data_IF_257873203052
#
_entry.id   IF_257873203052
#
_cell.length_a   1.000
_cell.length_b   1.000
_cell.length_c   1.000
_cell.angle_alpha   90.00
_cell.angle_beta   90.00
_cell.angle_gamma   90.00
#
_symmetry.space_group_name_H-M   'P 1'
#
loop_
_entity.id
_entity.type
_entity.pdbx_description
1 polymer ?
#
# COMPACT_ATOMS: atom_id res chain seq x y z
N UNK A 1 -18.10 7.08 3.77
CA UNK A 1 -17.00 6.78 5.11
C UNK A 1 -16.22 5.40 4.78
N UNK A 2 -14.74 5.28 4.29
CA UNK A 2 -14.03 4.22 4.15
C UNK A 2 -13.88 3.96 4.89
N UNK A 3 -14.65 2.38 5.59
CA UNK A 3 -14.81 1.58 6.73
C UNK A 3 -14.69 0.09 6.36
N UNK A 4 -14.18 -0.06 5.07
CA UNK A 4 -14.22 -1.52 4.95
C UNK A 4 -12.60 -1.93 4.86
N UNK A 5 -11.61 -0.99 5.32
CA UNK A 5 -10.59 -1.76 5.53
C UNK A 5 -9.71 -1.12 6.29
N UNK A 6 -10.36 -1.17 7.70
CA UNK A 6 -9.64 -0.44 8.29
C UNK A 6 -9.21 -1.01 9.88
N UNK A 7 -7.57 -1.10 10.21
CA UNK A 7 -7.23 -2.30 10.93
C UNK A 7 -6.79 -1.44 12.05
N UNK A 8 -7.39 -1.81 13.52
CA UNK A 8 -6.53 -1.46 14.89
C UNK A 8 -5.63 -2.52 14.99
N UNK A 9 -4.76 -1.59 15.59
CA UNK A 9 -2.96 -2.65 15.76
C UNK A 9 -3.45 -2.61 17.55
N UNK A 10 -3.00 -3.42 18.44
CA UNK A 10 -2.11 -3.21 19.32
C UNK A 10 -0.90 -4.09 19.14
N UNK A 11 0.36 -2.95 19.74
CA UNK A 11 1.68 -3.70 20.14
C UNK A 11 1.80 -4.16 21.36
N UNK A 12 2.16 -5.38 21.51
CA UNK A 12 2.73 -5.79 22.55
C UNK A 12 4.34 -5.67 23.31
N UNK A 13 4.68 -5.60 24.08
CA UNK A 13 6.12 -5.04 24.26
C UNK A 13 6.50 -5.67 25.81
N UNK A 14 4.96 -5.81 26.83
CA UNK A 14 4.89 -6.12 27.51
C UNK A 14 3.48 -7.17 28.01
N UNK A 15 3.55 -7.39 29.34
CA UNK A 15 1.94 -8.13 29.75
C UNK A 15 1.49 -7.04 29.58
N UNK A 16 -0.35 -7.33 28.66
CA UNK A 16 -0.91 -6.55 28.28
C UNK A 16 -2.24 -6.85 27.82
N UNK A 17 -3.57 -6.36 27.76
CA UNK A 17 -4.88 -6.42 27.15
C UNK A 17 -4.41 -6.01 25.30
N UNK A 18 -5.01 -7.06 24.65
CA UNK A 18 -5.29 -7.05 23.43
C UNK A 18 -6.46 -6.43 22.95
N UNK A 19 -6.65 -4.72 22.15
CA UNK A 19 -8.03 -4.83 22.14
C UNK A 19 -8.15 -5.58 20.51
N UNK A 20 -9.66 -6.10 21.05
CA UNK A 20 -10.53 -7.31 19.72
C UNK A 20 -11.72 -6.67 20.34
N UNK A 21 -12.49 -6.74 19.38
CA UNK A 21 -13.48 -5.96 19.32
C UNK A 21 -14.63 -6.84 17.75
N UNK A 22 -16.23 -7.16 18.30
CA UNK A 22 -16.60 -7.47 17.22
C UNK A 22 -17.28 -6.44 15.73
N UNK A 23 -17.27 -6.34 14.62
CA UNK A 23 -17.02 -5.72 13.65
C UNK A 23 -15.39 -4.71 13.12
N UNK A 24 -14.35 -5.10 13.62
CA UNK A 24 -13.28 -4.31 13.66
C UNK A 24 -12.42 -5.31 13.26
N UNK A 25 -11.32 -5.14 12.48
CA UNK A 25 -10.24 -5.94 11.70
C UNK A 25 -9.33 -5.56 12.76
N UNK A 26 -8.72 -6.55 13.58
CA UNK A 26 -7.65 -6.24 14.28
C UNK A 26 -6.05 -6.85 13.94
N UNK A 27 -4.91 -6.48 14.14
CA UNK A 27 -4.41 -6.95 14.48
C UNK A 27 -2.99 -6.78 15.70
N UNK A 28 -2.17 -8.00 15.55
CA UNK A 28 -1.21 -7.91 17.31
C UNK A 28 0.06 -7.75 16.47
N UNK A 29 1.23 -6.49 16.79
CA UNK A 29 2.28 -6.99 16.78
C UNK A 29 3.12 -7.02 17.93
N UNK A 30 3.74 -8.42 17.77
CA UNK A 30 4.25 -8.55 18.99
C UNK A 30 5.77 -8.86 18.92
N UNK A 31 6.63 -8.07 19.80
CA UNK A 31 7.76 -7.86 19.64
C UNK A 31 8.55 -9.19 20.75
N UNK A 32 9.78 -9.41 20.38
CA UNK A 32 10.75 -10.01 20.92
C UNK A 32 10.67 -10.17 21.91
N UNK A 33 9.81 -10.87 23.50
CA UNK A 33 9.60 -10.73 24.91
C UNK A 33 10.22 -11.39 25.23
N UNK A 34 10.98 -11.58 26.76
CA UNK A 34 11.03 -13.05 27.20
C UNK A 34 10.37 -13.80 27.53
N UNK A 35 10.09 -14.53 28.52
CA UNK A 35 9.24 -15.86 29.20
C UNK A 35 7.97 -15.33 29.07
N UNK A 36 7.69 -14.24 28.61
CA UNK A 36 5.91 -13.32 28.66
C UNK A 36 5.26 -13.81 26.80
N UNK A 37 6.23 -14.09 26.20
CA UNK A 37 5.39 -14.27 24.39
C UNK A 37 5.44 -15.84 24.30
N UNK A 38 6.17 -16.65 24.88
CA UNK A 38 6.78 -17.88 25.03
C UNK A 38 5.05 -18.66 25.33
N UNK A 39 4.30 -18.05 26.42
CA UNK A 39 2.95 -18.42 27.00
C UNK A 39 1.84 -17.71 27.24
N UNK A 40 1.90 -16.57 26.37
CA UNK A 40 0.79 -15.94 25.85
C UNK A 40 0.29 -16.49 24.88
N UNK A 41 -1.02 -16.99 25.39
CA UNK A 41 -2.42 -17.00 24.73
C UNK A 41 -2.86 -16.10 23.22
N UNK A 42 -2.90 -16.53 22.38
CA UNK A 42 -3.11 -15.60 20.87
C UNK A 42 -4.56 -15.17 21.23
N UNK A 43 -4.58 -13.93 21.13
CA UNK A 43 -5.91 -13.67 21.12
C UNK A 43 -6.69 -13.63 20.06
N UNK A 44 -7.86 -13.43 19.44
CA UNK A 44 -8.92 -13.30 18.92
C UNK A 44 -8.81 -12.24 17.70
N UNK A 45 -7.09 -12.28 16.88
CA UNK A 45 -6.84 -11.34 15.68
C UNK A 45 -6.63 -11.99 14.77
N UNK A 46 -6.61 -11.13 13.43
CA UNK A 46 -6.95 -11.84 12.38
C UNK A 46 -5.90 -11.88 11.31
N UNK A 47 -4.88 -10.84 12.22
CA UNK A 47 -3.15 -10.43 11.77
C UNK A 47 -2.41 -10.78 12.70
N UNK A 48 -0.81 -11.69 12.31
CA UNK A 48 0.26 -11.41 13.46
C UNK A 48 1.12 -10.79 12.80
N UNK A 49 1.76 -9.38 13.17
CA UNK A 49 3.29 -8.74 12.78
C UNK A 49 4.28 -9.43 14.51
N UNK A 50 5.17 -9.74 13.60
CA UNK A 50 6.02 -9.99 14.50
C UNK A 50 7.29 -9.05 14.21
N UNK A 51 7.96 -8.00 14.74
CA UNK A 51 8.63 -7.29 14.75
C UNK A 51 8.64 -6.37 16.05
N UNK A 52 10.22 -5.86 16.00
CA UNK A 52 10.60 -5.45 17.49
C UNK A 52 12.17 -5.51 17.49
N UNK A 53 12.34 -4.39 18.37
CA UNK A 53 14.14 -4.45 19.18
C UNK A 53 14.28 -5.61 19.99
N UNK A 54 15.90 -5.95 20.00
CA UNK A 54 16.55 -6.66 21.20
C UNK A 54 17.06 -7.76 20.61
N UNK A 55 16.63 -8.68 21.87
CA UNK A 55 17.21 -10.41 21.86
C UNK A 55 16.14 -11.33 21.04
N UNK A 56 16.05 -11.36 20.26
CA UNK A 56 15.50 -12.63 19.17
C UNK A 56 16.18 -13.67 19.15
N UNK A 57 15.21 -14.85 19.60
CA UNK A 57 15.49 -15.89 19.37
C UNK A 57 15.08 -16.65 17.97
N UNK A 58 15.16 -17.87 17.43
CA UNK A 58 14.53 -18.48 16.67
C UNK A 58 13.07 -19.38 17.07
N UNK A 59 13.52 -20.23 18.69
CA UNK A 59 12.42 -20.39 19.16
C UNK A 59 11.51 -19.94 19.45
N UNK A 60 11.59 -18.50 19.48
CA UNK A 60 10.58 -17.88 20.29
C UNK A 60 9.37 -17.63 18.63
N UNK A 61 10.33 -17.47 17.22
CA UNK A 61 9.49 -17.43 16.64
C UNK A 61 8.71 -18.95 16.27
N UNK A 62 9.51 -19.62 16.22
CA UNK A 62 8.35 -21.00 16.21
C UNK A 62 7.77 -21.07 17.35
N UNK A 63 8.02 -20.71 18.13
CA UNK A 63 6.65 -20.93 19.34
C UNK A 63 5.73 -20.24 19.24
N UNK A 64 5.19 -18.89 18.45
CA UNK A 64 4.58 -18.14 17.92
C UNK A 64 3.92 -18.78 17.08
N UNK A 65 4.53 -19.58 16.15
CA UNK A 65 3.80 -20.23 15.03
C UNK A 65 3.34 -21.36 15.31
N UNK A 66 3.53 -22.27 16.36
CA UNK A 66 2.65 -23.36 17.02
C UNK A 66 1.56 -22.75 17.57
N UNK A 67 1.48 -21.37 17.90
CA UNK A 67 0.55 -21.34 18.94
C UNK A 67 -0.51 -20.59 18.02
N UNK A 68 0.17 -20.15 16.96
CA UNK A 68 -0.52 -18.61 15.99
C UNK A 68 -2.09 -19.70 15.32
N UNK A 69 -2.48 -20.75 15.61
CA UNK A 69 -3.56 -21.53 14.80
C UNK A 69 -3.48 -21.26 13.01
N UNK A 70 -4.76 -20.67 12.45
CA UNK A 70 -4.68 -20.46 11.07
C UNK A 70 -4.58 -18.70 11.09
N UNK A 71 -4.26 -17.95 12.05
CA UNK A 71 -3.69 -16.70 11.31
C UNK A 71 -2.58 -16.27 10.55
N UNK A 72 -2.96 -15.78 9.51
CA UNK A 72 -1.67 -15.04 8.94
C UNK A 72 -0.42 -14.56 9.75
N UNK A 73 0.82 -14.72 9.15
CA UNK A 73 2.01 -13.97 10.36
C UNK A 73 2.97 -13.14 9.52
N UNK A 74 2.68 -12.19 9.51
CA UNK A 74 4.05 -11.02 9.09
C UNK A 74 5.18 -10.78 9.36
N UNK A 75 6.40 -11.08 9.35
CA UNK A 75 7.40 -10.77 9.74
C UNK A 75 8.27 -9.80 9.16
N UNK A 76 8.15 -8.13 9.85
CA UNK A 76 8.62 -6.56 9.84
C UNK A 76 10.20 -7.16 8.46
N UNK A 77 10.63 -6.60 7.87
CA UNK A 77 11.57 -6.67 7.08
C UNK A 77 12.70 -6.15 8.08
N UNK A 78 13.21 -6.76 8.94
CA UNK A 78 14.39 -6.24 9.81
C UNK A 78 16.07 -7.09 9.41
N UNK A 79 17.13 -6.73 9.90
CA UNK A 79 18.44 -7.41 9.58
C UNK A 79 18.12 -8.45 10.79
N UNK A 80 17.72 -8.05 11.85
CA UNK A 80 17.66 -8.95 12.85
C UNK A 80 16.72 -10.33 12.93
N UNK A 81 15.40 -10.05 11.61
CA UNK A 81 14.57 -10.97 11.76
C UNK A 81 15.71 -11.81 10.57
N UNK A 82 16.35 -11.09 9.57
CA UNK A 82 16.47 -12.11 8.89
C UNK A 82 17.78 -13.00 9.32
N UNK A 83 18.38 -12.47 10.05
CA UNK A 83 19.77 -13.07 11.06
C UNK A 83 19.16 -14.34 11.76
N UNK A 84 18.26 -13.89 12.25
CA UNK A 84 17.57 -15.43 13.27
C UNK A 84 17.36 -16.43 12.24
N UNK A 85 16.40 -16.00 11.46
CA UNK A 85 15.38 -16.65 10.79
C UNK A 85 16.25 -17.52 9.99
N UNK A 86 17.12 -17.13 8.93
CA UNK A 86 17.54 -17.81 8.18
C UNK A 86 17.26 -18.59 6.76
N UNK A 87 16.15 -18.10 6.58
CA UNK A 87 14.69 -18.38 5.79
C UNK A 87 14.09 -17.16 5.32
N UNK A 88 13.40 -17.32 3.94
CA UNK A 88 12.58 -16.47 3.76
C UNK A 88 11.93 -15.64 4.98
N UNK A 89 12.09 -14.48 4.79
CA UNK A 89 10.44 -13.92 5.67
C UNK A 89 9.00 -14.59 5.67
N UNK A 90 8.74 -14.69 6.88
CA UNK A 90 6.65 -14.97 6.61
C UNK A 90 5.90 -13.68 5.91
N UNK A 91 5.51 -13.39 4.85
CA UNK A 91 5.03 -12.58 4.32
C UNK A 91 3.53 -12.57 4.43
N UNK A 92 2.74 -13.23 5.00
CA UNK A 92 1.61 -13.60 4.96
C UNK A 92 0.47 -12.51 5.37
N UNK A 93 -0.56 -12.16 4.20
CA UNK A 93 -1.89 -11.07 4.56
C UNK A 93 -3.09 -11.76 4.88
N UNK A 94 -3.80 -11.19 5.75
CA UNK A 94 -5.08 -11.24 5.51
C UNK A 94 -5.71 -11.52 4.15
N UNK A 95 -6.74 -12.19 3.91
CA UNK A 95 -7.48 -11.78 2.46
C UNK A 95 -7.84 -10.64 2.50
N UNK A 96 -8.63 -9.81 3.58
CA UNK A 96 -9.24 -8.21 3.43
C UNK A 96 -8.35 -7.29 2.90
N UNK A 97 -6.68 -7.60 3.06
CA UNK A 97 -5.47 -6.47 2.79
C UNK A 97 -4.62 -6.88 1.37
N UNK A 98 -5.43 -7.67 0.87
CA UNK A 98 -5.21 -7.72 -0.54
C UNK A 98 -6.19 -7.21 -1.31
N UNK A 99 -5.15 -6.08 -2.43
CA UNK A 99 -6.08 -5.55 -2.84
C UNK A 99 -5.39 -5.87 -4.40
N UNK A 100 -6.33 -5.68 -5.50
CA UNK A 100 -6.16 -5.90 -6.91
C UNK A 100 -5.21 -5.53 -7.07
N UNK A 101 -3.80 -5.81 -7.94
CA UNK A 101 -3.18 -4.80 -8.74
C UNK A 101 -3.66 -3.55 -9.33
N UNK A 102 -2.91 -2.98 -8.77
CA UNK A 102 -2.98 -1.12 -9.12
C UNK A 102 -2.83 -1.15 -10.51
N UNK A 103 -4.17 -0.84 -11.34
CA UNK A 103 -4.13 -0.50 -12.98
C UNK A 103 -3.18 0.55 -12.64
N UNK A 104 -2.25 -0.44 -13.46
CA UNK A 104 -0.98 0.56 -13.91
C UNK A 104 -1.44 1.66 -15.36
N UNK A 105 -1.52 3.09 -14.73
CA UNK A 105 -2.22 4.41 -15.18
C UNK A 105 -1.02 4.87 -16.31
N UNK A 106 -1.40 5.67 -17.24
CA UNK A 106 0.00 6.18 -18.44
C UNK A 106 0.33 7.31 -17.70
N UNK A 107 1.63 7.27 -18.01
CA UNK A 107 2.48 8.33 -17.64
C UNK A 107 2.58 9.01 -18.55
N UNK A 108 2.40 10.81 -18.35
CA UNK A 108 1.88 12.17 -19.20
C UNK A 108 3.49 11.87 -19.97
N UNK A 109 3.95 12.08 -19.00
CA UNK A 109 5.62 12.63 -19.44
C UNK A 109 6.54 11.80 -20.19
N UNK A 110 5.84 10.60 -20.26
CA UNK A 110 6.33 9.24 -21.17
C UNK A 110 5.82 9.30 -22.97
N UNK A 111 4.46 10.17 -22.56
CA UNK A 111 3.97 9.81 -23.59
C UNK A 111 4.38 10.40 -25.11
N UNK A 112 4.36 9.88 -26.08
CA UNK A 112 4.40 10.62 -27.47
C UNK A 112 3.20 12.05 -27.84
N UNK A 113 2.52 11.72 -27.21
CA UNK A 113 1.39 12.71 -27.55
C UNK A 113 1.38 13.59 -26.51
N UNK A 114 2.06 14.09 -25.25
CA UNK A 114 2.25 15.03 -25.01
C UNK A 114 3.59 16.16 -25.13
N UNK A 115 3.19 17.06 -25.46
CA UNK A 115 3.57 18.36 -25.71
C UNK A 115 4.28 19.20 -24.63
N UNK A 116 5.61 19.87 -24.07
CA UNK A 116 6.18 20.23 -23.43
C UNK A 116 6.75 21.39 -23.57
N UNK A 117 6.68 22.52 -22.86
CA UNK A 117 7.15 23.80 -23.36
C UNK A 117 7.50 24.30 -21.81
N UNK A 118 8.82 24.55 -22.07
CA UNK A 118 9.89 25.26 -20.60
C UNK A 118 8.98 26.87 -20.26
N UNK A 119 8.34 27.00 -19.22
CA UNK A 119 8.18 28.12 -18.96
C UNK A 119 9.47 28.78 -17.88
N UNK A 120 10.77 29.16 -18.46
CA UNK A 120 11.57 30.09 -17.95
C UNK A 120 12.21 29.35 -16.47
N UNK A 121 12.03 29.70 -15.28
CA UNK A 121 12.21 29.43 -13.98
C UNK A 121 10.94 28.90 -13.11
N UNK A 122 9.64 28.95 -13.81
CA UNK A 122 8.42 27.80 -13.50
C UNK A 122 8.28 26.69 -13.38
N UNK A 123 9.20 25.77 -14.57
CA UNK A 123 9.09 24.48 -14.75
C UNK A 123 8.67 24.01 -16.24
N UNK A 124 8.07 22.53 -16.67
CA UNK A 124 7.26 22.05 -17.65
C UNK A 124 6.22 22.60 -17.38
N UNK A 125 5.68 23.61 -18.36
CA UNK A 125 4.18 23.35 -18.99
C UNK A 125 3.93 22.33 -19.76
N UNK A 126 2.80 21.10 -19.69
CA UNK A 126 2.58 20.17 -20.78
C UNK A 126 1.36 20.35 -21.00
N UNK A 127 0.99 20.08 -22.35
CA UNK A 127 -0.31 19.54 -23.25
C UNK A 127 -0.27 18.39 -23.15
N UNK A 128 -1.65 17.57 -23.56
CA UNK A 128 -1.92 16.73 -24.26
C UNK A 128 -2.79 16.77 -25.80
N UNK A 129 -2.26 16.67 -26.87
CA UNK A 129 -1.93 16.93 -28.18
C UNK A 129 -2.59 15.40 -28.89
N UNK A 130 -3.16 14.41 -28.02
CA UNK A 130 -3.75 13.45 -28.64
C UNK A 130 -5.30 13.89 -29.27
N UNK A 131 -5.53 13.06 -31.03
CA UNK A 131 -6.34 13.20 -31.64
C UNK A 131 -7.67 13.50 -31.07
N UNK A 132 -7.51 12.99 -30.59
CA UNK A 132 -9.60 12.23 -29.47
C UNK A 132 -9.59 13.57 -28.68
N UNK A 133 -8.36 14.14 -28.10
CA UNK A 133 -8.63 15.72 -27.18
C UNK A 133 -8.64 16.70 -28.35
N UNK A 134 -7.80 16.84 -28.99
CA UNK A 134 -7.87 18.14 -30.14
C UNK A 134 -9.37 18.26 -30.48
N UNK A 135 -9.79 16.92 -31.58
CA UNK A 135 -11.34 17.10 -32.07
C UNK A 135 -12.13 17.24 -30.72
N UNK A 136 -12.11 16.75 -29.86
CA UNK A 136 -13.09 17.18 -29.14
C UNK A 136 -13.25 18.86 -28.42
N UNK A 137 -12.08 19.06 -27.84
CA UNK A 137 -11.51 20.72 -27.60
C UNK A 137 -12.21 21.59 -28.85
N UNK A 138 -11.91 20.95 -30.10
CA UNK A 138 -11.47 21.95 -31.07
C UNK A 138 -10.23 23.51 -30.60
N UNK A 139 -9.12 22.48 -30.43
CA UNK A 139 -8.14 23.33 -29.96
C UNK A 139 -6.86 22.75 -30.41
N UNK A 140 -6.02 23.19 -31.52
CA UNK A 140 -4.96 22.54 -31.66
C UNK A 140 -3.81 22.54 -31.00
N UNK A 141 -3.45 23.18 -29.95
CA UNK A 141 -2.83 23.24 -28.57
C UNK A 141 -3.01 22.31 -27.51
N UNK A 142 -4.02 21.31 -27.98
CA UNK A 142 -4.04 20.30 -27.14
C UNK A 142 -4.73 20.63 -25.50
N UNK A 143 -5.24 19.89 -24.68
CA UNK A 143 -5.52 20.17 -23.33
C UNK A 143 -4.29 20.03 -22.22
N UNK A 144 -4.41 21.07 -21.66
CA UNK A 144 -3.58 21.43 -20.40
C UNK A 144 -3.55 20.23 -19.32
N UNK A 145 -2.62 19.72 -19.16
CA UNK A 145 -1.82 18.50 -18.14
C UNK A 145 -1.56 18.92 -16.70
N UNK A 146 -2.74 18.76 -15.92
CA UNK A 146 -2.25 19.28 -14.79
C UNK A 146 -1.29 18.48 -14.00
N UNK A 147 -0.49 19.28 -13.00
CA UNK A 147 0.70 18.56 -12.49
C UNK A 147 2.02 18.77 -12.56
N UNK A 148 2.88 18.82 -11.73
CA UNK A 148 3.70 19.46 -12.20
C UNK A 148 5.37 18.37 -13.13
N UNK A 149 4.80 17.39 -12.82
CA UNK A 149 5.61 16.57 -12.97
C UNK A 149 4.87 15.50 -14.10
N UNK A 150 3.59 15.46 -14.21
CA UNK A 150 3.16 14.47 -15.52
C UNK A 150 3.17 13.05 -14.87
N UNK A 151 3.72 12.83 -13.88
CA UNK A 151 3.93 10.94 -13.59
C UNK A 151 2.42 10.51 -13.58
N UNK A 152 1.42 10.74 -13.72
CA UNK A 152 -0.02 10.04 -13.50
C UNK A 152 -1.03 10.74 -14.76
N UNK A 153 -1.12 10.29 -15.68
CA UNK A 153 -2.23 10.41 -16.22
C UNK A 153 -3.20 11.15 -16.21
N UNK A 154 -4.32 12.43 -16.82
CA UNK A 154 -5.19 13.21 -16.00
C UNK A 154 -6.68 12.00 -16.05
N UNK A 155 -7.69 12.36 -15.47
CA UNK A 155 -8.84 11.53 -15.67
C UNK A 155 -9.26 11.46 -17.42
N UNK A 156 -9.28 12.43 -18.17
CA UNK A 156 -9.74 12.89 -19.26
C UNK A 156 -8.66 12.20 -20.24
N UNK A 157 -7.45 11.27 -19.61
CA UNK A 157 -6.82 10.72 -20.70
C UNK A 157 -7.49 9.90 -21.72
N UNK A 158 -7.86 9.57 -22.68
CA UNK A 158 -8.10 8.67 -23.58
C UNK A 158 -7.06 7.31 -23.63
N UNK A 159 -6.32 6.98 -23.22
CA UNK A 159 -5.28 5.88 -22.77
C UNK A 159 -5.83 5.19 -21.18
N UNK A 160 -6.29 5.83 -20.80
CA UNK A 160 -6.22 5.48 -19.30
C UNK A 160 -7.69 4.33 -19.52
N UNK A 161 -7.20 2.94 -18.55
CA UNK A 161 -8.25 2.01 -19.22
C UNK A 161 -9.42 2.35 -18.21
N UNK A 162 -10.60 1.75 -18.74
CA UNK A 162 -12.10 2.25 -17.91
C UNK A 162 -12.55 3.34 -17.76
N UNK A 163 -12.06 4.38 -18.20
CA UNK A 163 -12.07 5.74 -17.98
C UNK A 163 -13.05 6.89 -19.23
N UNK A 164 -14.41 6.98 -19.20
CA UNK A 164 -15.07 7.35 -20.38
C UNK A 164 -14.62 8.75 -20.85
N UNK A 165 -13.50 9.02 -21.18
CA UNK A 165 -12.93 10.19 -20.89
C UNK A 165 -13.87 11.01 -22.05
N UNK A 166 -14.99 11.04 -22.36
CA UNK A 166 -15.93 11.29 -23.47
C UNK A 166 -17.16 12.38 -22.79
N UNK A 167 -16.77 12.22 -21.04
CA UNK A 167 -17.66 13.19 -19.95
C UNK A 167 -16.96 13.91 -19.40
N UNK A 168 -15.28 13.70 -18.98
CA UNK A 168 -15.10 14.88 -18.47
C UNK A 168 -15.15 15.77 -19.37
N UNK A 169 -15.34 17.10 -19.10
CA UNK A 169 -15.64 18.15 -19.47
C UNK A 169 -14.65 19.27 -18.83
N UNK A 170 -13.80 20.46 -18.94
CA UNK A 170 -12.96 21.38 -18.36
C UNK A 170 -14.02 21.66 -17.22
N UNK A 171 -13.26 21.47 -15.97
CA UNK A 171 -13.78 21.76 -14.72
C UNK A 171 -12.64 23.39 -14.92
#
# INVERSE_FOLDING_TARGET
MPTDNFWYGTRLTERGNVFTADGYHTFLCIEPMRLFAERMEIPNVEWILLGGYGKLKRSWIESVMERKGNIPVFMIGSKLFKDVWRAPLIQEYPPLLYRPAEKTLPHCSECKYCYSVRQGKRGLWRACRHYKIVRQDKDSGGRHILGRYAAVSPQWCPKRPETNWRFTKRV
#
